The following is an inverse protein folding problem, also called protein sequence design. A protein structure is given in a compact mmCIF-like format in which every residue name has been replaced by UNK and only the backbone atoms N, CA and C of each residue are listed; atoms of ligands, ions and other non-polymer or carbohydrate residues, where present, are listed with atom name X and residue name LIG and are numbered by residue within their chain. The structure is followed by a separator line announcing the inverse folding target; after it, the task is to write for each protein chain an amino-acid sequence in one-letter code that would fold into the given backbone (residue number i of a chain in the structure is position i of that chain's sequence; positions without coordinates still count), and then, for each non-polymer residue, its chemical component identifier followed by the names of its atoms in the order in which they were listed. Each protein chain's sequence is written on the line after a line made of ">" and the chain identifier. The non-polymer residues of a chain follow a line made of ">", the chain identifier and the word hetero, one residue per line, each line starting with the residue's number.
data_IF_208223590355
#
_entry.id   IF_208223590355
#
_cell.length_a   1.000
_cell.length_b   1.000
_cell.length_c   1.000
_cell.angle_alpha   90.00
_cell.angle_beta   90.00
_cell.angle_gamma   90.00
#
_symmetry.space_group_name_H-M   'P 1'
#
loop_
_entity.id
_entity.type
_entity.pdbx_description
1 polymer ?
#
# COMPACT_ATOMS: atom_id res chain seq x y z
N UNK A 1 -0.32 11.32 -54.65
CA UNK A 1 -1.47 10.91 -53.72
C UNK A 1 -0.36 10.16 -52.56
N UNK A 2 -0.34 10.74 -51.80
CA UNK A 2 -0.89 10.58 -50.64
C UNK A 2 -1.11 8.41 -49.74
N UNK A 3 -0.30 8.49 -48.88
CA UNK A 3 -0.82 8.74 -47.78
C UNK A 3 0.47 7.87 -46.51
N UNK A 4 1.02 9.00 -45.89
CA UNK A 4 1.55 8.83 -44.18
C UNK A 4 0.82 8.49 -43.28
N UNK A 5 0.35 7.52 -42.76
CA UNK A 5 -0.49 7.17 -41.70
C UNK A 5 0.77 6.96 -40.20
N UNK A 6 0.86 8.30 -39.59
CA UNK A 6 1.10 8.49 -38.52
C UNK A 6 0.46 7.34 -37.73
N UNK A 7 0.94 6.52 -37.08
CA UNK A 7 1.09 5.67 -35.67
C UNK A 7 1.21 6.82 -34.81
N UNK A 8 0.14 7.15 -33.98
CA UNK A 8 0.66 8.46 -32.58
C UNK A 8 0.79 7.35 -31.59
N UNK A 9 1.63 7.02 -31.12
CA UNK A 9 2.87 6.34 -29.74
C UNK A 9 1.87 7.06 -28.75
N UNK A 10 1.20 6.25 -27.77
CA UNK A 10 0.99 6.57 -26.51
C UNK A 10 2.10 6.42 -25.68
N UNK A 11 2.73 8.01 -25.54
CA UNK A 11 3.52 8.72 -25.06
C UNK A 11 3.86 8.32 -23.62
N UNK A 12 4.14 7.00 -22.85
CA UNK A 12 4.97 6.79 -21.97
C UNK A 12 5.51 7.73 -21.34
N UNK A 13 5.09 8.35 -20.47
CA UNK A 13 6.29 9.59 -20.15
C UNK A 13 6.79 10.67 -20.61
N UNK A 14 5.14 11.32 -21.17
CA UNK A 14 5.44 12.57 -21.61
C UNK A 14 5.21 14.03 -20.40
N UNK A 15 5.14 14.70 -20.39
CA UNK A 15 4.62 16.32 -19.63
C UNK A 15 3.36 15.74 -18.74
N UNK A 16 2.46 15.16 -19.60
CA UNK A 16 1.29 15.20 -18.64
C UNK A 16 1.22 13.74 -17.42
N UNK A 17 2.23 13.19 -17.90
CA UNK A 17 2.84 12.02 -16.80
C UNK A 17 3.33 12.61 -15.68
N UNK A 18 4.61 13.14 -15.88
CA UNK A 18 5.51 14.30 -14.98
C UNK A 18 4.00 15.27 -13.98
N UNK A 19 3.41 15.90 -14.50
CA UNK A 19 2.46 17.32 -14.55
C UNK A 19 1.73 15.92 -12.85
N UNK A 20 1.54 14.99 -13.65
CA UNK A 20 0.44 14.04 -12.76
C UNK A 20 1.24 13.43 -11.26
N UNK A 21 2.60 12.89 -11.70
CA UNK A 21 3.61 12.47 -10.00
C UNK A 21 3.45 13.85 -9.79
N UNK A 22 4.12 15.03 -10.25
CA UNK A 22 4.16 16.10 -9.24
C UNK A 22 2.71 16.65 -8.50
N UNK A 23 1.52 16.20 -8.86
CA UNK A 23 0.41 16.25 -8.29
C UNK A 23 0.27 15.34 -6.87
N UNK A 24 0.54 14.00 -7.36
CA UNK A 24 0.30 12.94 -6.20
C UNK A 24 1.14 12.64 -5.58
N UNK A 25 2.25 13.65 -5.70
CA UNK A 25 3.27 13.49 -5.03
C UNK A 25 3.20 14.93 -4.02
N UNK A 26 3.16 15.84 -4.67
CA UNK A 26 2.01 17.19 -3.73
C UNK A 26 1.21 17.02 -2.53
N UNK A 27 -0.09 16.03 -3.37
CA UNK A 27 -1.16 15.50 -2.36
C UNK A 27 -0.53 14.90 -0.98
N UNK A 28 0.55 14.01 -1.11
CA UNK A 28 1.07 13.06 0.12
C UNK A 28 2.05 14.30 0.73
N UNK A 29 2.67 15.28 0.12
CA UNK A 29 3.20 16.36 0.79
C UNK A 29 2.65 17.28 2.00
N UNK A 30 1.30 17.63 1.22
CA UNK A 30 0.25 18.16 1.82
C UNK A 30 -0.47 17.39 3.27
N UNK A 31 -0.59 16.00 3.26
CA UNK A 31 -1.36 15.26 4.06
C UNK A 31 -0.10 15.02 5.32
N UNK A 32 1.16 14.67 4.46
CA UNK A 32 2.56 14.74 5.58
C UNK A 32 2.73 15.89 6.55
N UNK A 33 1.77 17.43 6.10
CA UNK A 33 2.74 18.51 6.93
C UNK A 33 1.69 18.81 7.48
N UNK A 34 0.29 18.55 6.85
CA UNK A 34 -0.89 19.38 7.34
C UNK A 34 -1.84 18.19 8.30
N UNK A 35 -1.61 16.97 7.42
CA UNK A 35 -3.02 15.77 7.68
C UNK A 35 -4.26 16.22 6.93
N UNK A 36 -4.84 15.47 7.07
CA UNK A 36 -6.06 15.25 5.86
C UNK A 36 -7.12 16.48 6.12
N UNK A 37 -7.35 16.67 7.17
CA UNK A 37 -8.33 17.76 7.84
C UNK A 37 -7.98 19.16 7.16
N UNK A 38 -7.20 19.44 6.91
CA UNK A 38 -6.69 20.88 5.96
C UNK A 38 -6.01 20.46 4.55
N UNK A 39 -6.26 19.24 4.19
CA UNK A 39 -5.95 18.76 2.74
C UNK A 39 -7.03 19.75 1.74
N UNK A 40 -6.87 20.04 0.52
CA UNK A 40 -7.65 20.85 0.18
C UNK A 40 -6.84 20.89 -1.48
N UNK A 41 -7.78 20.45 -2.71
CA UNK A 41 -7.02 20.75 -3.80
C UNK A 41 -6.58 21.49 -4.37
N UNK A 42 -6.62 23.08 -3.73
CA UNK A 42 -6.12 24.57 -3.76
C UNK A 42 -4.38 24.13 -3.21
N UNK A 43 -4.96 23.93 -1.93
CA UNK A 43 -3.43 23.64 -1.35
C UNK A 43 -1.99 22.37 -2.05
N UNK A 44 -2.72 21.45 -2.88
CA UNK A 44 -2.25 20.37 -3.44
C UNK A 44 -2.20 21.33 -4.46
N UNK A 45 -2.57 22.10 -5.46
CA UNK A 45 -2.49 23.11 -6.95
C UNK A 45 -1.15 24.22 -6.72
N UNK A 46 -1.42 24.23 -5.57
CA UNK A 46 -0.15 25.53 -5.61
C UNK A 46 1.21 24.45 -4.94
N UNK A 47 1.05 24.21 -4.03
CA UNK A 47 2.22 22.95 -4.02
C UNK A 47 2.93 22.64 -4.95
N UNK A 48 2.35 21.64 -5.63
CA UNK A 48 2.85 21.03 -7.24
C UNK A 48 2.86 22.33 -8.04
N UNK A 49 2.69 23.47 -8.01
CA UNK A 49 3.32 24.20 -8.86
C UNK A 49 2.47 24.77 -10.14
N UNK A 50 1.16 24.09 -9.83
CA UNK A 50 0.07 23.67 -11.63
C UNK A 50 -1.41 24.75 -10.92
N UNK A 51 -1.73 24.58 -12.11
CA UNK A 51 -3.17 25.96 -12.30
C UNK A 51 -4.18 24.50 -11.94
N UNK A 52 -4.90 25.25 -10.73
CA UNK A 52 -6.55 24.56 -10.21
C UNK A 52 -7.17 23.29 -11.42
N UNK A 53 -7.35 24.36 -12.44
CA UNK A 53 -8.00 23.81 -14.13
C UNK A 53 -7.45 22.17 -14.35
N UNK A 54 -5.91 22.83 -14.07
CA UNK A 54 -5.43 20.94 -14.30
C UNK A 54 -5.68 20.12 -13.79
N UNK A 55 -5.55 20.24 -12.75
CA UNK A 55 -6.34 19.18 -11.10
C UNK A 55 -7.84 18.58 -11.35
N UNK A 56 -8.58 19.66 -11.59
CA UNK A 56 -10.11 19.31 -11.19
C UNK A 56 -10.62 18.77 -12.68
N UNK A 57 -9.63 18.59 -13.98
CA UNK A 57 -10.07 18.25 -15.08
C UNK A 57 -9.67 17.10 -15.04
N UNK A 58 -8.70 16.55 -14.50
CA UNK A 58 -8.65 15.14 -14.04
C UNK A 58 -8.94 14.26 -12.63
N UNK A 59 -9.07 15.22 -11.86
CA UNK A 59 -9.73 14.92 -10.34
C UNK A 59 -10.74 16.02 -9.87
N UNK A 60 -12.09 15.44 -10.44
CA UNK A 60 -13.43 16.66 -9.90
C UNK A 60 -13.44 16.83 -8.46
N UNK A 61 -12.44 15.69 -7.73
CA UNK A 61 -13.02 15.68 -6.14
C UNK A 61 -11.69 15.48 -5.45
N UNK A 62 -11.67 16.00 -4.26
CA UNK A 62 -9.84 15.38 -3.64
C UNK A 62 -10.62 13.69 -3.49
N UNK A 63 -11.42 13.27 -3.49
CA UNK A 63 -10.98 11.56 -3.05
C UNK A 63 -10.91 10.95 -4.20
N UNK A 64 -10.97 11.36 -5.86
CA UNK A 64 -10.66 11.25 -6.58
C UNK A 64 -9.12 10.95 -7.29
N UNK A 65 -8.79 12.24 -6.20
CA UNK A 65 -6.82 12.43 -6.44
C UNK A 65 -6.74 11.30 -5.43
N UNK A 66 -7.18 11.43 -4.17
CA UNK A 66 -6.68 10.50 -2.98
C UNK A 66 -6.63 9.03 -3.37
N UNK A 67 -8.09 8.39 -4.33
CA UNK A 67 -8.29 6.88 -4.46
C UNK A 67 -6.89 6.60 -5.96
N UNK A 68 -6.53 8.18 -6.84
CA UNK A 68 -5.58 7.27 -7.61
C UNK A 68 -3.94 7.60 -7.42
N UNK A 69 -3.74 8.10 -6.18
CA UNK A 69 -2.49 8.50 -4.89
C UNK A 69 -2.26 6.67 -4.78
N UNK A 70 -3.16 6.77 -4.03
CA UNK A 70 -3.48 5.04 -2.83
C UNK A 70 -3.16 3.56 -3.99
N UNK A 71 -3.89 4.03 -5.27
CA UNK A 71 -3.71 3.21 -6.71
C UNK A 71 -2.06 3.09 -7.05
N UNK A 72 -1.55 4.29 -7.11
CA UNK A 72 -0.19 4.45 -7.57
C UNK A 72 0.65 4.24 -6.60
N UNK A 73 0.73 4.39 -5.02
CA UNK A 73 1.54 3.66 -4.42
C UNK A 73 1.56 2.38 -4.07
N UNK A 74 0.22 1.63 -4.31
CA UNK A 74 0.12 0.14 -4.57
C UNK A 74 0.90 -0.33 -5.64
N UNK A 75 1.93 0.29 -6.41
CA UNK A 75 2.71 0.06 -7.25
C UNK A 75 4.57 0.10 -7.06
N UNK A 76 4.67 1.10 -6.02
CA UNK A 76 5.99 0.82 -6.11
C UNK A 76 6.06 0.15 -4.42
N UNK A 77 6.42 -1.18 -4.38
CA UNK A 77 5.88 -2.00 -3.35
C UNK A 77 7.24 -1.94 -1.98
N UNK A 78 6.87 -2.44 -0.98
CA UNK A 78 7.94 -3.46 0.00
C UNK A 78 8.04 -4.30 -0.92
N UNK A 79 9.22 -5.18 -0.59
CA UNK A 79 9.76 -6.10 -1.56
C UNK A 79 9.21 -7.86 -0.88
N UNK A 80 9.04 -8.43 -1.36
CA UNK A 80 8.70 -9.66 -0.85
C UNK A 80 9.84 -10.26 -0.80
N UNK A 81 10.40 -10.59 0.65
CA UNK A 81 11.58 -11.73 0.62
C UNK A 81 11.43 -12.95 0.00
N UNK A 82 12.17 -13.69 -0.47
CA UNK A 82 12.57 -14.90 -0.84
C UNK A 82 13.42 -15.79 -0.35
N UNK A 83 13.43 -15.81 1.11
CA UNK A 83 14.77 -16.12 1.62
C UNK A 83 14.81 -18.01 2.20
N UNK A 84 13.73 -18.14 1.05
CA UNK A 84 13.73 -19.78 1.63
C UNK A 84 13.04 -20.59 2.72
N UNK A 85 12.65 -19.86 3.57
CA UNK A 85 11.66 -19.99 4.82
C UNK A 85 10.48 -18.99 5.01
N UNK A 86 9.05 -19.51 5.37
CA UNK A 86 8.00 -18.35 5.48
C UNK A 86 8.60 -17.93 6.77
N UNK A 87 9.17 -18.35 7.75
CA UNK A 87 9.32 -17.72 8.85
C UNK A 87 10.22 -16.89 8.74
N UNK A 88 11.37 -16.89 8.26
CA UNK A 88 12.73 -15.64 7.82
C UNK A 88 11.74 -14.83 6.51
N UNK A 89 10.57 -15.16 5.80
CA UNK A 89 10.07 -14.27 5.09
C UNK A 89 9.01 -13.11 5.82
N UNK A 90 8.39 -13.61 7.03
CA UNK A 90 7.57 -13.01 7.33
C UNK A 90 8.58 -11.49 8.52
N UNK A 91 9.66 -12.32 9.36
CA UNK A 91 10.46 -11.59 9.89
C UNK A 91 10.91 -10.64 9.22
N UNK A 92 11.68 -11.02 8.14
CA UNK A 92 12.24 -9.50 6.79
C UNK A 92 11.13 -8.56 6.57
N UNK A 93 9.87 -9.24 6.06
CA UNK A 93 8.58 -8.20 5.87
C UNK A 93 8.72 -7.64 7.18
N UNK A 94 7.99 -7.73 8.54
CA UNK A 94 8.06 -6.85 9.68
C UNK A 94 8.97 -6.32 9.66
N UNK A 95 9.91 -6.62 9.64
CA UNK A 95 11.70 -5.37 9.84
C UNK A 95 10.77 -4.14 8.91
N UNK A 96 10.67 -4.41 7.77
CA UNK A 96 10.83 -3.72 6.31
C UNK A 96 9.45 -3.00 7.38
N UNK A 97 8.38 -3.62 7.13
CA UNK A 97 7.11 -2.64 7.41
C UNK A 97 7.33 -1.90 9.06
N UNK A 98 8.37 -2.39 9.91
CA UNK A 98 8.41 -1.27 10.79
C UNK A 98 9.12 -0.23 10.41
N UNK A 99 10.72 -0.21 9.52
CA UNK A 99 10.88 0.58 9.31
C UNK A 99 10.20 1.76 8.53
N UNK A 100 8.89 1.41 7.96
CA UNK A 100 8.38 2.41 7.66
C UNK A 100 7.58 3.04 8.65
N UNK A 101 6.89 2.19 9.68
CA UNK A 101 5.95 2.43 10.54
C UNK A 101 6.27 3.04 11.57
N UNK A 102 7.96 3.31 11.82
CA UNK A 102 8.26 3.83 12.50
C UNK A 102 8.89 4.97 12.63
N UNK A 103 8.94 5.19 11.11
CA UNK A 103 9.50 6.66 10.37
C UNK A 103 8.28 7.47 10.61
N UNK A 104 8.25 8.94 11.13
CA UNK A 104 7.72 9.70 11.31
C UNK A 104 6.46 10.22 10.31
N UNK A 105 7.34 10.28 9.15
CA UNK A 105 6.83 10.72 7.84
C UNK A 105 5.70 9.38 7.15
N UNK A 106 6.27 8.25 7.27
CA UNK A 106 6.19 6.79 6.65
C UNK A 106 4.37 6.34 7.55
N UNK A 107 4.62 6.63 8.94
CA UNK A 107 3.62 6.22 9.64
C UNK A 107 2.42 7.21 9.61
N UNK A 108 2.77 8.85 9.03
CA UNK A 108 1.72 9.41 9.09
C UNK A 108 0.64 8.87 7.59
N UNK A 109 1.67 8.46 6.40
CA UNK A 109 1.02 7.89 5.05
C UNK A 109 0.63 6.98 5.38
N UNK A 110 1.07 5.71 6.19
CA UNK A 110 0.47 4.80 6.13
C UNK A 110 -0.95 4.78 7.26
N UNK A 111 -0.61 5.67 8.42
CA UNK A 111 -1.94 6.20 9.12
C UNK A 111 -3.30 6.22 7.90
N UNK A 112 -3.03 7.33 6.92
CA UNK A 112 -4.11 7.48 5.67
C UNK A 112 -4.47 6.62 4.96
N UNK A 113 -3.27 5.63 4.50
CA UNK A 113 -3.91 4.39 3.62
C UNK A 113 -4.77 3.22 4.17
N UNK A 114 -4.22 3.29 5.75
CA UNK A 114 -4.70 2.31 6.93
C UNK A 114 -6.22 2.53 7.05
N UNK A 115 -6.50 4.15 7.08
CA UNK A 115 -8.01 4.66 8.15
C UNK A 115 -8.89 5.11 6.40
N UNK A 116 -8.15 5.27 4.91
CA UNK A 116 -9.01 5.81 3.83
C UNK A 116 -10.17 5.20 3.78
N UNK A 117 -10.12 4.02 4.05
CA UNK A 117 -11.26 2.80 3.43
C UNK A 117 -12.57 3.94 5.06
N UNK A 118 -12.58 4.14 5.78
CA UNK A 118 -13.44 4.55 6.77
C UNK A 118 -14.25 5.91 6.43
N UNK A 119 -14.03 6.76 4.87
CA UNK A 119 -14.30 7.86 4.66
C UNK A 119 -15.11 7.98 3.87
N UNK A 120 -15.35 7.11 2.47
CA UNK A 120 -16.42 6.90 1.77
C UNK A 120 -16.12 5.77 0.94
N UNK A 121 -17.10 4.96 0.44
CA UNK A 121 -17.09 3.71 -0.16
C UNK A 121 -16.52 3.87 -1.92
N UNK A 122 -15.95 4.85 -2.22
CA UNK A 122 -14.59 4.96 -3.41
C UNK A 122 -13.46 4.31 -2.59
N UNK A 123 -12.97 5.15 -1.42
CA UNK A 123 -11.95 4.98 -0.69
C UNK A 123 -11.56 3.78 -0.35
N UNK A 124 -12.78 3.14 0.12
CA UNK A 124 -13.27 1.65 0.73
C UNK A 124 -12.69 0.77 -0.04
N UNK A 125 -13.09 0.92 -1.56
CA UNK A 125 -12.65 -0.15 -2.41
C UNK A 125 -11.06 0.20 -2.86
N UNK A 126 -10.70 1.40 -3.03
CA UNK A 126 -9.05 1.57 -3.19
C UNK A 126 -8.72 1.19 -2.61
N UNK A 127 -8.65 0.42 -1.22
CA UNK A 127 -8.17 0.61 -0.08
C UNK A 127 -8.32 -0.98 -0.19
N UNK A 128 -9.28 -1.35 -0.33
CA UNK A 128 -9.33 -2.74 -0.94
C UNK A 128 -8.35 -3.78 -1.74
N UNK A 129 -8.31 -2.71 -3.14
CA UNK A 129 -7.82 -3.20 -4.21
C UNK A 129 -6.23 -3.35 -3.85
N UNK A 130 -5.90 -1.99 -2.91
CA UNK A 130 -4.82 -2.23 -2.34
C UNK A 130 -4.11 -3.43 -1.71
N UNK A 131 -4.72 -3.79 -1.03
CA UNK A 131 -4.16 -4.78 0.03
C UNK A 131 -4.57 -5.92 -0.99
N UNK A 132 -5.83 -6.37 -1.75
CA UNK A 132 -5.73 -7.82 -2.14
C UNK A 132 -4.68 -7.52 -3.43
N UNK A 133 -3.91 -6.15 -4.09
CA UNK A 133 -2.78 -6.45 -4.56
C UNK A 133 -1.16 -7.02 -3.87
N UNK A 134 -1.71 -6.73 -2.46
CA UNK A 134 -0.15 -6.99 -1.85
C UNK A 134 -0.37 -8.53 -1.63
N UNK A 135 -1.60 -8.79 -1.53
CA UNK A 135 -2.01 -10.55 -1.42
C UNK A 135 -1.49 -11.54 -2.63
N UNK A 136 -2.28 -11.11 -3.53
CA UNK A 136 -1.60 -11.60 -5.25
C UNK A 136 0.12 -11.11 -5.01
N UNK A 137 0.79 -10.43 -5.11
CA UNK A 137 2.42 -10.22 -5.04
C UNK A 137 2.71 -11.11 -3.92
N UNK A 138 1.98 -11.61 -2.65
CA UNK A 138 3.02 -12.58 -1.88
C UNK A 138 2.45 -14.03 -1.81
N UNK A 139 1.39 -14.35 -2.57
CA UNK A 139 0.98 -15.82 -3.30
C UNK A 139 2.24 -16.93 -3.71
N UNK A 140 2.94 -16.33 -4.89
CA UNK A 140 3.56 -17.23 -5.13
C UNK A 140 4.67 -17.77 -4.02
N UNK A 141 5.25 -16.58 -3.21
CA UNK A 141 6.22 -17.06 -2.24
C UNK A 141 5.31 -18.03 -0.84
N UNK A 142 3.99 -17.75 -0.48
CA UNK A 142 3.47 -18.79 -0.28
C UNK A 142 3.25 -19.89 -0.52
N UNK A 143 3.09 -20.07 -1.31
CA UNK A 143 2.32 -21.25 -2.30
C UNK A 143 3.82 -21.96 -2.20
N UNK A 144 4.95 -21.55 -2.77
CA UNK A 144 6.71 -22.22 -2.23
C UNK A 144 6.79 -22.70 -0.76
N UNK A 145 6.15 -22.02 0.14
CA UNK A 145 5.86 -22.71 0.86
C UNK A 145 5.31 -23.91 1.52
N UNK A 146 3.99 -23.78 0.87
CA UNK A 146 3.12 -24.86 0.88
C UNK A 146 3.92 -26.38 0.41
N UNK A 147 4.53 -26.04 -0.69
CA UNK A 147 5.39 -26.80 -1.82
C UNK A 147 6.57 -27.53 -0.80
N UNK A 148 6.81 -26.74 -0.56
CA UNK A 148 8.05 -27.50 0.53
C UNK A 148 7.34 -27.63 2.12
N UNK A 149 6.21 -28.09 2.19
CA UNK A 149 5.81 -28.39 3.41
C UNK A 149 5.68 -27.37 4.86
N UNK A 150 6.06 -26.04 4.77
CA UNK A 150 5.72 -25.63 5.65
C UNK A 150 4.46 -25.20 6.36
N UNK A 151 3.81 -24.96 5.61
CA UNK A 151 2.61 -24.58 5.68
C UNK A 151 1.14 -25.70 5.28
N UNK A 152 0.20 -25.47 5.78
CA UNK A 152 -0.82 -26.76 4.83
C UNK A 152 -1.51 -26.25 3.64
N UNK A 153 -2.01 -27.46 2.74
CA UNK A 153 -2.31 -26.88 1.35
C UNK A 153 -3.37 -25.93 0.93
N UNK A 154 -4.30 -26.15 2.05
CA UNK A 154 -5.41 -25.02 1.99
C UNK A 154 -5.57 -23.62 2.54
N UNK A 155 -4.23 -23.62 2.76
CA UNK A 155 -3.57 -22.26 3.83
C UNK A 155 -3.77 -20.84 2.74
N UNK A 156 -5.16 -19.69 3.69
CA UNK A 156 -5.52 -19.12 2.46
C UNK A 156 -4.12 -17.73 2.97
N UNK A 157 -4.00 -17.29 1.88
CA UNK A 157 -2.88 -16.19 1.72
C UNK A 157 -3.10 -15.26 2.40
N UNK A 158 -4.42 -14.40 2.30
CA UNK A 158 -5.42 -13.06 3.02
C UNK A 158 -4.64 -12.88 4.44
N UNK A 159 -5.81 -14.10 4.83
CA UNK A 159 -5.98 -14.57 6.38
C UNK A 159 -4.46 -15.06 7.13
N UNK A 160 -3.33 -15.34 6.25
CA UNK A 160 -2.00 -15.47 6.61
C UNK A 160 -1.51 -13.90 7.33
N UNK A 161 -1.41 -13.11 5.76
CA UNK A 161 -1.14 -11.63 5.98
C UNK A 161 -1.18 -10.77 7.05
N UNK A 162 -3.09 -11.02 7.18
CA UNK A 162 -3.87 -10.05 7.57
C UNK A 162 -3.79 -10.59 9.29
N UNK A 163 -3.36 -12.16 9.63
CA UNK A 163 -3.10 -12.32 10.89
C UNK A 163 -1.75 -11.83 11.34
N UNK A 164 -0.34 -11.65 10.54
CA UNK A 164 0.44 -11.45 10.71
C UNK A 164 0.54 -9.94 11.02
N UNK A 165 0.20 -9.08 10.13
CA UNK A 165 -0.19 -7.55 10.03
C UNK A 165 -1.02 -6.54 11.19
N UNK A 166 -1.99 -7.39 11.41
CA UNK A 166 -3.24 -6.67 12.07
C UNK A 166 -2.38 -6.28 13.45
N UNK A 167 -1.34 -6.93 14.21
CA UNK A 167 -1.09 -6.17 15.75
C UNK A 167 -0.15 -5.22 15.64
N UNK A 168 0.80 -5.47 14.22
CA UNK A 168 1.90 -4.03 13.90
C UNK A 168 0.44 -3.11 13.58
N UNK A 169 0.08 -3.04 12.90
CA UNK A 169 -1.11 -2.13 12.10
C UNK A 169 -1.74 -1.90 13.25
N UNK A 170 -2.07 -2.42 14.42
CA UNK A 170 -3.22 -2.00 15.76
C UNK A 170 -1.41 -0.80 16.69
N UNK A 171 -0.48 -1.54 16.59
CA UNK A 171 0.71 -0.57 17.12
C UNK A 171 0.66 1.10 16.52
N UNK A 172 0.30 0.96 15.23
CA UNK A 172 0.46 2.37 14.54
C UNK A 172 -0.58 3.02 14.84
N UNK A 173 -1.82 2.56 14.49
CA UNK A 173 -2.82 3.10 14.13
C UNK A 173 -4.00 3.10 15.91
N UNK A 174 -3.71 2.20 16.56
CA UNK A 174 -4.64 2.50 17.82
C UNK A 174 -3.58 3.46 19.03
N UNK A 175 -2.38 2.36 19.23
CA UNK A 175 -2.00 2.95 20.68
C UNK A 175 -1.04 4.14 20.12
N UNK A 176 -0.45 3.98 18.98
CA UNK A 176 1.31 5.01 18.92
C UNK A 176 2.72 4.73 19.56
N UNK A 177 2.12 2.90 19.90
CA UNK A 177 3.91 2.45 20.24
C UNK A 177 4.79 2.49 19.29
N UNK A 178 5.80 2.27 18.97
CA UNK A 178 6.97 1.64 17.97
C UNK A 178 6.42 0.10 17.86
N UNK A 179 6.84 -0.41 16.63
CA UNK A 179 6.85 -1.53 16.35
C UNK A 179 8.37 -2.20 16.75
N UNK A 180 8.59 -3.15 17.82
CA UNK A 180 9.75 -3.67 17.87
C UNK A 180 9.66 -4.86 17.21
N UNK A 181 11.27 -5.63 17.52
CA UNK A 181 11.51 -6.85 17.18
C UNK A 181 11.03 -8.16 17.75
N UNK A 182 10.86 -7.87 19.28
CA UNK A 182 9.66 -8.87 19.72
C UNK A 182 8.61 -8.67 19.29
N UNK A 183 7.58 -7.55 19.26
CA UNK A 183 6.20 -7.75 18.28
C UNK A 183 6.22 -8.45 17.07
N UNK A 184 7.26 -8.22 16.23
CA UNK A 184 7.43 -8.86 14.66
C UNK A 184 7.97 -10.63 15.33
N UNK A 185 8.75 -10.99 15.91
CA UNK A 185 8.72 -12.35 16.37
C UNK A 185 6.99 -12.77 16.86
N UNK A 186 6.74 -12.29 17.67
CA UNK A 186 5.43 -12.44 18.23
C UNK A 186 4.13 -13.02 17.21
N UNK A 187 4.38 -11.59 16.49
CA UNK A 187 3.25 -11.67 14.98
C UNK A 187 3.24 -12.95 14.14
N UNK A 188 4.72 -13.60 14.29
CA UNK A 188 5.00 -14.46 13.08
C UNK A 188 4.47 -15.90 13.96
N UNK A 189 5.23 -16.14 15.02
CA UNK A 189 4.95 -17.12 15.88
C UNK A 189 3.34 -17.48 16.00
N UNK A 190 2.72 -16.45 16.09
CA UNK A 190 0.89 -16.36 16.04
C UNK A 190 0.78 -16.78 14.74
N UNK A 191 1.00 -16.09 13.63
CA UNK A 191 0.57 -16.18 12.46
C UNK A 191 0.92 -18.08 12.10
N UNK A 192 1.82 -18.22 12.18
CA UNK A 192 2.58 -19.47 11.67
C UNK A 192 2.14 -20.55 12.63
N UNK A 193 1.73 -20.94 14.02
CA UNK A 193 1.19 -21.27 14.86
C UNK A 193 -0.17 -22.05 14.46
N UNK A 194 -1.02 -20.62 13.95
CA UNK A 194 -2.36 -20.72 13.66
C UNK A 194 -2.49 -21.27 12.55
N UNK A 195 -1.62 -21.19 11.39
CA UNK A 195 -1.38 -21.86 9.68
C UNK A 195 -1.20 -22.85 9.57
N UNK A 196 -0.08 -23.64 11.05
CA UNK A 196 0.08 -24.80 10.80
C UNK A 196 -0.92 -25.71 11.36
N UNK A 197 -2.26 -25.01 12.41
CA UNK A 197 -2.99 -25.81 13.01
C UNK A 197 -4.25 -26.02 11.93
N UNK A 198 -4.20 -25.36 10.69
CA UNK A 198 -5.51 -25.25 9.88
C UNK A 198 -6.29 -24.17 10.15
N UNK A 199 -5.74 -23.29 11.12
CA UNK A 199 -6.98 -22.39 11.29
C UNK A 199 -7.04 -21.03 10.34
N UNK A 200 -6.22 -20.47 9.18
CA UNK A 200 -6.16 -19.98 8.39
C UNK A 200 -6.16 -20.58 7.13
N UNK A 201 -7.19 -20.85 6.43
CA UNK A 201 -8.03 -21.97 5.63
C UNK A 201 -9.17 -21.33 5.13
N UNK A 202 -9.32 -21.65 4.03
CA UNK A 202 -10.03 -20.95 3.28
C UNK A 202 -11.33 -21.67 3.38
#
# INVERSE_FOLDING_TARGET
>A
MANRQTVQGVRTGGRSARVREAILDAAFGELIDRGYAELTMEAVASRAGVNKTTIYRRWPTLEDLLVEALTTWSLEAIPIPETGSIESDLLSTGRELAAVLNDGVGRQVAALVLTAGLRSAPLREATRRYFDHQVLRAAPVVRQAIDRGELPADCDVDMLLTTFRAPLFYRTITTGDPIDDALIIHATQITLTAARAGLLSA
#
